data_IF_079019251980
#
_entry.id   IF_079019251980
#
_cell.length_a   1.000
_cell.length_b   1.000
_cell.length_c   1.000
_cell.angle_alpha   90.00
_cell.angle_beta   90.00
_cell.angle_gamma   90.00
#
_symmetry.space_group_name_H-M   'P 1'
#
loop_
_entity.id
_entity.type
_entity.pdbx_description
1 polymer ?
#
# COMPACT_ATOMS: atom_id res chain seq x y z
N UNK A 1 -26.20 -5.71 -2.75
CA UNK A 1 -24.69 -4.83 -3.54
C UNK A 1 -23.61 -6.33 -3.81
N UNK A 2 -23.29 -6.43 -4.44
CA UNK A 2 -22.15 -7.59 -4.36
C UNK A 2 -20.91 -7.65 -4.30
N UNK A 3 -20.39 -8.64 -3.65
CA UNK A 3 -18.62 -8.35 -3.20
C UNK A 3 -18.11 -7.38 -4.34
N UNK A 4 -17.42 -5.78 -3.56
CA UNK A 4 -16.43 -5.38 -4.04
C UNK A 4 -14.99 -6.42 -4.04
N UNK A 5 -14.63 -6.58 -5.30
CA UNK A 5 -13.77 -7.70 -5.02
C UNK A 5 -12.38 -7.01 -4.98
N UNK A 6 -11.55 -6.72 -3.73
CA UNK A 6 -11.01 -6.68 -3.41
C UNK A 6 -9.47 -7.07 -2.79
N UNK A 7 -8.27 -6.72 -2.68
CA UNK A 7 -6.91 -7.11 -1.95
C UNK A 7 -5.93 -6.44 -1.75
N UNK A 8 -5.68 -6.44 -0.22
CA UNK A 8 -4.55 -5.66 0.33
C UNK A 8 -3.42 -6.92 0.57
N UNK A 9 -2.27 -7.10 0.23
CA UNK A 9 -0.85 -7.26 0.38
C UNK A 9 -0.05 -6.38 1.00
N UNK A 10 0.41 -7.04 2.39
CA UNK A 10 1.60 -6.03 3.61
C UNK A 10 2.24 -7.17 3.07
N UNK A 11 3.73 -6.51 2.75
CA UNK A 11 5.11 -7.58 2.89
C UNK A 11 5.16 -7.93 4.32
N UNK A 12 4.93 -7.46 5.49
CA UNK A 12 4.86 -8.43 6.81
C UNK A 12 4.49 -9.59 7.05
N UNK A 13 3.13 -10.31 5.83
CA UNK A 13 2.68 -11.66 5.91
C UNK A 13 3.11 -12.65 4.94
N UNK A 14 4.50 -11.88 4.32
CA UNK A 14 5.14 -12.67 2.93
C UNK A 14 6.59 -12.57 3.28
N UNK A 15 6.98 -13.21 4.66
CA UNK A 15 8.37 -12.82 4.53
C UNK A 15 9.64 -14.10 3.71
N UNK A 16 9.30 -14.76 3.26
CA UNK A 16 9.29 -15.69 2.22
C UNK A 16 10.58 -15.01 1.67
N UNK A 17 12.09 -15.31 1.10
CA UNK A 17 12.92 -14.69 0.54
C UNK A 17 12.69 -15.15 -1.34
N UNK A 18 12.74 -14.34 -2.61
CA UNK A 18 12.73 -14.97 -3.71
C UNK A 18 11.16 -15.63 -4.12
N UNK A 19 9.92 -15.88 -3.21
CA UNK A 19 8.64 -16.38 -3.70
C UNK A 19 7.74 -14.93 -3.93
N UNK A 20 7.25 -15.19 -4.75
CA UNK A 20 6.24 -14.43 -5.15
C UNK A 20 4.89 -15.10 -4.57
N UNK A 21 4.24 -13.68 -3.99
CA UNK A 21 2.74 -14.15 -3.23
C UNK A 21 1.91 -13.74 -4.31
N UNK A 22 0.56 -13.96 -4.86
CA UNK A 22 -0.04 -13.68 -5.73
C UNK A 22 -1.47 -14.00 -5.22
N UNK A 23 -2.46 -13.41 -5.32
CA UNK A 23 -3.80 -12.83 -5.21
C UNK A 23 -4.11 -12.69 -6.51
N UNK A 24 -5.42 -13.12 -6.84
CA UNK A 24 -6.70 -12.96 -7.73
C UNK A 24 -7.45 -12.26 -7.41
N UNK A 25 -7.92 -11.03 -7.60
CA UNK A 25 -9.36 -10.21 -7.51
C UNK A 25 -10.03 -10.37 -8.39
N UNK A 26 -9.96 -10.43 -9.80
CA UNK A 26 -10.76 -10.93 -10.67
C UNK A 26 -10.59 -11.41 -11.73
N UNK A 27 -11.19 -11.93 -12.88
CA UNK A 27 -10.50 -12.86 -14.18
C UNK A 27 -9.45 -11.50 -14.83
N UNK A 28 -9.50 -10.32 -14.70
CA UNK A 28 -8.85 -9.07 -14.95
C UNK A 28 -7.78 -8.33 -14.71
N UNK A 29 -7.22 -8.90 -12.98
CA UNK A 29 -6.60 -8.50 -12.34
C UNK A 29 -6.57 -8.99 -10.91
N UNK A 30 -4.25 -9.65 -10.97
CA UNK A 30 -4.23 -10.03 -9.85
C UNK A 30 -3.27 -9.42 -9.53
N UNK A 31 -2.63 -9.55 -8.26
CA UNK A 31 -1.40 -8.44 -7.58
C UNK A 31 -0.93 -9.73 -7.11
N UNK A 32 0.91 -9.44 -7.11
CA UNK A 32 1.82 -9.97 -6.56
C UNK A 32 3.00 -9.17 -6.03
N UNK A 33 3.26 -9.87 -4.64
CA UNK A 33 3.86 -9.38 -3.56
C UNK A 33 5.40 -10.47 -3.36
N UNK A 34 6.69 -10.04 -3.72
CA UNK A 34 8.19 -10.77 -2.75
C UNK A 34 9.02 -10.24 -2.79
N UNK A 35 9.54 -10.61 -1.14
CA UNK A 35 11.01 -10.35 -0.68
C UNK A 35 11.76 -10.25 -1.80
N UNK A 36 12.65 -9.30 -1.88
CA UNK A 36 14.28 -9.67 -2.70
C UNK A 36 14.89 -10.43 -1.70
N UNK A 37 16.10 -10.97 -2.54
CA UNK A 37 16.94 -12.07 -1.65
C UNK A 37 17.72 -10.64 -1.04
N UNK A 38 18.49 -11.13 0.31
CA UNK A 38 18.99 -10.76 1.08
C UNK A 38 20.82 -10.02 0.49
N UNK A 39 20.76 -9.08 -0.05
CA UNK A 39 22.15 -8.81 -0.83
C UNK A 39 23.35 -8.12 0.47
N UNK A 40 24.48 -9.61 -0.16
CA UNK A 40 25.61 -9.42 1.03
C UNK A 40 25.96 -8.15 1.63
N UNK A 41 26.08 -7.30 1.75
CA UNK A 41 26.67 -5.70 2.14
C UNK A 41 25.46 -5.46 3.47
N UNK A 42 23.88 -5.99 3.18
CA UNK A 42 22.82 -5.04 4.03
C UNK A 42 22.37 -6.05 5.08
N UNK A 43 23.33 -6.09 5.96
CA UNK A 43 23.03 -7.10 7.45
C UNK A 43 21.52 -6.87 7.70
N UNK A 44 20.96 -7.70 7.48
CA UNK A 44 19.56 -8.34 8.56
C UNK A 44 18.73 -8.91 7.42
N UNK A 45 17.78 -10.10 7.99
CA UNK A 45 16.97 -10.05 7.89
C UNK A 45 15.23 -9.12 8.35
N UNK A 46 15.30 -7.93 7.48
CA UNK A 46 14.26 -7.17 7.20
C UNK A 46 13.12 -7.80 6.92
N UNK A 47 12.13 -7.95 7.45
CA UNK A 47 10.53 -8.17 7.15
C UNK A 47 10.67 -7.79 6.00
N UNK A 48 9.67 -7.95 4.81
CA UNK A 48 8.93 -7.47 3.34
C UNK A 48 8.69 -5.53 4.18
N UNK A 49 8.69 -4.78 3.35
CA UNK A 49 8.01 -3.20 3.51
C UNK A 49 7.37 -2.92 2.91
N UNK A 50 7.37 -3.57 1.65
CA UNK A 50 6.75 -3.03 0.42
C UNK A 50 4.88 -3.63 1.32
N UNK A 51 3.82 -2.69 0.35
CA UNK A 51 2.61 -3.07 0.31
C UNK A 51 2.00 -2.95 -1.14
N UNK A 52 0.86 -3.58 -1.41
CA UNK A 52 0.05 -3.56 -2.55
C UNK A 52 -1.53 -3.55 -1.87
N UNK A 53 -2.25 -2.71 -2.88
CA UNK A 53 -3.88 -2.94 -3.17
C UNK A 53 -4.42 -2.90 -4.18
N UNK A 54 -5.05 -3.75 -4.32
CA UNK A 54 -6.42 -3.20 -5.15
C UNK A 54 -7.79 -3.25 -4.52
N UNK A 55 -8.67 -2.01 -5.23
CA UNK A 55 -9.61 -2.13 -5.03
C UNK A 55 -10.79 -1.41 -6.24
N UNK A 56 -11.57 -2.89 -6.88
CA UNK A 56 -12.46 -2.99 -8.13
C UNK A 56 -13.88 -2.45 -7.70
N UNK A 57 -14.04 -0.75 -7.79
CA UNK A 57 -15.69 -0.37 -8.04
C UNK A 57 -15.87 -0.40 -9.61
N UNK A 58 -17.62 0.01 -9.94
CA UNK A 58 -18.15 -0.78 -10.84
C UNK A 58 -17.66 0.87 -12.00
N UNK A 59 -17.25 1.61 -11.47
CA UNK A 59 -17.23 3.12 -12.38
C UNK A 59 -15.49 3.68 -11.97
N UNK A 60 -14.64 3.55 -10.76
CA UNK A 60 -13.51 3.74 -10.55
C UNK A 60 -12.96 2.12 -10.27
N UNK A 61 -11.62 2.50 -10.68
CA UNK A 61 -10.35 1.05 -9.66
C UNK A 61 -9.16 1.70 -9.37
N UNK A 62 -9.14 1.47 -8.27
CA UNK A 62 -7.83 1.50 -7.62
C UNK A 62 -6.38 0.43 -7.88
N UNK A 63 -5.59 1.02 -7.49
CA UNK A 63 -4.44 0.42 -7.60
C UNK A 63 -3.43 1.20 -6.81
N UNK A 64 -2.31 0.68 -5.99
CA UNK A 64 -1.86 1.57 -4.58
C UNK A 64 -0.70 0.49 -4.42
N UNK A 65 0.79 0.73 -5.06
CA UNK A 65 1.89 0.03 -4.61
C UNK A 65 2.50 1.38 -3.84
N UNK A 66 3.33 0.72 -2.76
CA UNK A 66 3.94 1.46 -1.78
C UNK A 66 5.58 0.52 -1.52
N UNK A 67 6.66 1.39 -1.85
CA UNK A 67 7.82 0.59 -1.37
C UNK A 67 7.94 1.33 -0.23
N UNK A 68 8.35 0.88 0.68
CA UNK A 68 9.07 1.83 2.08
C UNK A 68 10.15 1.27 2.42
N UNK A 69 10.72 2.39 2.72
CA UNK A 69 12.56 2.18 3.17
C UNK A 69 12.52 2.41 4.94
N UNK A 70 13.55 1.39 5.79
CA UNK A 70 13.49 1.59 7.43
C UNK A 70 12.09 2.00 7.68
N UNK A 71 11.17 0.56 7.64
CA UNK A 71 10.87 0.14 8.21
C UNK A 71 9.20 0.41 7.41
N UNK A 72 8.26 -0.82 7.67
CA UNK A 72 7.09 -0.77 7.20
C UNK A 72 5.96 -0.21 7.25
N UNK A 73 5.91 0.60 8.14
CA UNK A 73 4.63 1.00 8.78
C UNK A 73 4.28 2.44 7.74
N UNK A 74 5.03 2.58 7.04
CA UNK A 74 5.05 3.99 6.02
C UNK A 74 4.01 3.47 5.25
N UNK A 75 4.45 2.54 4.53
CA UNK A 75 3.65 2.09 3.21
C UNK A 75 2.95 1.37 3.82
N UNK A 76 2.29 0.51 4.81
CA UNK A 76 1.00 0.32 5.14
C UNK A 76 0.24 1.11 5.39
N UNK A 77 0.55 2.33 5.89
CA UNK A 77 -0.22 3.79 7.10
C UNK A 77 -0.89 4.23 5.23
N UNK A 78 -0.35 4.37 4.36
CA UNK A 78 0.11 5.20 2.44
C UNK A 78 -0.69 4.05 2.07
N UNK A 79 -0.96 2.77 2.20
CA UNK A 79 -2.13 2.03 0.93
C UNK A 79 -3.81 2.00 2.03
N UNK A 80 -3.34 1.77 3.39
CA UNK A 80 -4.47 2.56 4.00
C UNK A 80 -5.53 3.73 3.97
N UNK A 81 -4.83 4.73 3.81
CA UNK A 81 -5.50 6.09 3.29
C UNK A 81 -5.65 5.97 2.32
N UNK A 82 -4.75 5.57 0.87
CA UNK A 82 -5.42 4.95 -0.37
C UNK A 82 -7.03 4.62 -0.91
N UNK A 83 -6.78 3.54 0.01
CA UNK A 83 -8.24 2.65 0.26
C UNK A 83 -9.25 3.43 0.87
N UNK A 84 -8.62 4.24 2.24
CA UNK A 84 -10.08 5.07 2.83
C UNK A 84 -11.03 6.13 1.33
N UNK A 85 -9.66 6.78 0.65
CA UNK A 85 -9.97 7.76 0.30
C UNK A 85 -9.96 7.52 -1.47
N UNK A 86 -10.19 6.46 -1.51
CA UNK A 86 -10.99 5.54 -3.08
C UNK A 86 -11.92 5.64 -2.45
N UNK A 87 -12.20 5.34 -1.32
CA UNK A 87 -13.53 4.82 -1.19
C UNK A 87 -14.90 5.77 -1.07
N UNK A 88 -14.50 7.07 -0.34
CA UNK A 88 -14.87 8.29 -0.39
C UNK A 88 -14.84 9.03 -1.79
N UNK A 89 -13.88 8.94 -2.72
CA UNK A 89 -14.28 9.74 -4.14
C UNK A 89 -15.37 8.29 -4.59
N UNK A 90 -15.38 7.19 -4.74
CA UNK A 90 -16.05 6.68 -5.25
C UNK A 90 -17.89 7.12 -4.56
N UNK A 91 -18.14 7.25 -3.03
CA UNK A 91 -19.16 7.63 -2.42
C UNK A 91 -19.50 9.24 -3.03
N UNK A 92 -18.49 10.26 -2.95
CA UNK A 92 -18.72 11.88 -3.04
C UNK A 92 -18.68 11.88 -4.90
N UNK A 93 -18.25 11.43 -5.83
CA UNK A 93 -17.79 11.64 -7.24
C UNK A 93 -16.18 11.90 -7.19
N UNK A 94 -15.31 10.82 -7.96
CA UNK A 94 -13.97 11.53 -8.21
C UNK A 94 -13.74 12.74 -8.67
N UNK A 95 -12.73 13.26 -8.57
CA UNK A 95 -12.26 14.38 -8.71
C UNK A 95 -10.76 14.75 -8.70
N UNK A 96 -10.16 15.15 -9.49
CA UNK A 96 -8.86 14.82 -9.32
C UNK A 96 -7.82 16.08 -8.69
N UNK A 97 -8.41 17.21 -8.59
CA UNK A 97 -8.14 17.65 -7.46
C UNK A 97 -8.48 17.29 -6.05
N UNK A 98 -9.42 16.40 -5.36
CA UNK A 98 -9.16 15.82 -4.27
C UNK A 98 -8.64 14.79 -4.00
N UNK A 99 -7.80 13.76 -5.22
CA UNK A 99 -6.68 12.98 -5.11
C UNK A 99 -5.54 13.70 -4.69
N UNK A 100 -5.06 14.82 -5.43
CA UNK A 100 -3.86 15.77 -5.35
C UNK A 100 -4.08 16.34 -3.81
N UNK A 101 -5.47 16.44 -3.11
CA UNK A 101 -5.79 17.00 -1.75
C UNK A 101 -5.31 15.52 -1.08
N UNK A 102 -5.51 14.54 -1.38
CA UNK A 102 -5.54 13.35 -0.39
C UNK A 102 -3.97 12.81 -0.08
N UNK A 103 -3.20 13.26 -1.44
CA UNK A 103 -1.84 12.50 -1.25
C UNK A 103 -0.62 13.71 -0.71
N UNK A 104 -1.35 15.02 -0.36
CA UNK A 104 -0.95 15.90 0.49
C UNK A 104 -0.95 15.83 2.09
N UNK A 105 -2.13 15.12 2.24
CA UNK A 105 -2.82 14.50 3.18
C UNK A 105 -1.88 13.56 3.83
N UNK A 106 -1.70 12.63 3.50
CA UNK A 106 -0.88 11.13 3.57
C UNK A 106 0.36 11.76 3.62
N UNK A 107 0.66 12.56 2.72
CA UNK A 107 2.10 13.40 3.20
C UNK A 107 2.37 13.84 4.63
N UNK A 108 1.25 14.88 4.99
CA UNK A 108 1.24 15.51 6.40
C UNK A 108 1.29 14.25 7.76
N UNK A 109 0.34 13.43 7.60
CA UNK A 109 0.00 12.25 8.57
C UNK A 109 1.81 11.53 8.84
N UNK A 110 2.61 10.89 7.08
CA UNK A 110 3.58 10.28 7.35
C UNK A 110 4.45 11.29 8.15
N UNK A 111 4.58 12.00 7.77
CA UNK A 111 5.55 13.56 8.52
C UNK A 111 5.33 13.71 10.04
N UNK A 112 3.85 13.60 10.46
CA UNK A 112 3.50 13.72 12.10
C UNK A 112 3.94 12.17 12.44
N UNK A 113 4.14 10.89 11.70
CA UNK A 113 4.54 9.79 12.52
C UNK A 113 6.02 9.82 12.66
N UNK A 114 7.02 10.06 11.04
CA UNK A 114 7.96 10.38 11.54
C UNK A 114 8.67 11.17 12.89
N UNK A 115 8.12 12.38 12.68
CA UNK A 115 8.59 13.03 14.70
C UNK A 115 8.01 12.56 15.63
N UNK A 116 6.64 11.88 15.60
CA UNK A 116 6.42 10.60 16.91
C UNK A 116 7.61 9.73 17.47
N UNK A 117 8.02 9.24 16.42
CA UNK A 117 8.99 8.11 16.52
C UNK A 117 10.59 9.00 17.23
N UNK A 118 10.60 9.87 16.98
CA UNK A 118 11.65 10.48 17.40
C UNK A 118 13.26 10.34 16.45
N UNK A 119 12.86 9.99 15.41
CA UNK A 119 13.68 9.86 13.81
C UNK A 119 14.12 10.87 13.87
N UNK A 120 15.44 11.90 14.27
CA UNK A 120 16.20 12.96 13.64
C UNK A 120 17.08 12.20 12.91
N UNK A 121 16.66 12.38 11.42
CA UNK A 121 17.89 11.80 10.34
C UNK A 121 18.61 12.76 10.37
#
# INVERSE_FOLDING_TARGET
MDPQKSFILLGKDYEEEGKSHIIEASSFLAGGISKGYDVPHVRKTHPNEDALCAVLGEELHCLAVADAHWGRESSHLAISFCVDAFMEMVKKGYSFQKTVQLFQEIEKELKRLKRKKGVNS
#
